data_IF_784702972991
#
_entry.id   IF_784702972991
#
_cell.length_a   1.000
_cell.length_b   1.000
_cell.length_c   1.000
_cell.angle_alpha   90.00
_cell.angle_beta   90.00
_cell.angle_gamma   90.00
#
_symmetry.space_group_name_H-M   'P 1'
#
loop_
_entity.id
_entity.type
_entity.pdbx_description
1 polymer ?
#
# COMPACT_ATOMS: atom_id res chain seq x y z
N UNK A 1 5.27 -15.95 1.37
CA UNK A 1 4.38 -15.03 0.92
C UNK A 1 3.87 -15.30 -0.77
N UNK A 2 2.24 -15.44 -0.63
CA UNK A 2 1.57 -16.52 -1.95
C UNK A 2 1.92 -15.15 -2.83
N UNK A 3 1.57 -15.33 -3.97
CA UNK A 3 1.58 -14.20 -4.67
C UNK A 3 0.71 -13.43 -5.04
N UNK A 4 0.55 -12.02 -5.50
CA UNK A 4 0.41 -10.81 -5.05
C UNK A 4 -0.77 -10.73 -5.99
N UNK A 5 -1.72 -10.18 -5.53
CA UNK A 5 -3.42 -10.31 -6.42
C UNK A 5 -3.46 -8.35 -6.25
N UNK A 6 -4.36 -8.11 -6.93
CA UNK A 6 -4.88 -6.82 -6.64
C UNK A 6 -5.59 -6.35 -5.52
N UNK A 7 -6.58 -7.23 -5.45
CA UNK A 7 -7.20 -7.21 -3.80
C UNK A 7 -6.57 -7.51 -2.62
N UNK A 8 -5.03 -7.65 -2.64
CA UNK A 8 -4.17 -8.46 -1.29
C UNK A 8 -3.71 -6.61 -1.16
N UNK A 9 -3.49 -5.79 -2.42
CA UNK A 9 -2.72 -4.30 -2.23
C UNK A 9 -4.06 -3.34 -1.96
N UNK A 10 -5.18 -3.80 -2.46
CA UNK A 10 -5.99 -2.95 -1.89
C UNK A 10 -6.66 -2.72 -0.34
N UNK A 11 -6.43 -4.18 0.06
CA UNK A 11 -6.27 -4.40 1.27
C UNK A 11 -5.42 -4.03 2.66
N UNK A 12 -4.34 -4.02 2.17
CA UNK A 12 -2.99 -3.39 2.34
C UNK A 12 -2.49 -2.05 2.70
N UNK A 13 -3.43 -1.22 1.34
CA UNK A 13 -3.03 0.02 1.24
C UNK A 13 -4.66 0.51 2.51
N UNK A 14 -5.65 0.21 2.52
CA UNK A 14 -6.90 0.00 3.51
C UNK A 14 -6.02 0.21 5.01
N UNK A 15 -5.77 -1.05 5.56
CA UNK A 15 -4.77 -1.20 6.78
C UNK A 15 -3.57 -0.01 6.51
N UNK A 16 -3.12 0.13 5.94
CA UNK A 16 -1.61 1.53 6.19
C UNK A 16 -2.28 2.94 5.97
N UNK A 17 -3.46 3.15 5.00
CA UNK A 17 -4.28 3.90 5.38
C UNK A 17 -4.72 4.79 6.71
N UNK A 18 -5.08 4.03 7.56
CA UNK A 18 -5.85 4.35 9.11
C UNK A 18 -4.69 4.98 9.42
N UNK A 19 -3.83 4.79 9.78
CA UNK A 19 -2.68 5.58 10.61
C UNK A 19 -2.56 6.66 9.34
N UNK A 20 -1.46 7.71 10.13
CA UNK A 20 -0.36 8.58 9.86
C UNK A 20 0.49 8.07 8.77
N UNK A 21 0.91 8.93 7.99
CA UNK A 21 1.46 8.62 6.60
C UNK A 21 3.17 8.10 7.06
N UNK A 22 3.76 8.48 8.38
CA UNK A 22 5.20 8.51 8.57
C UNK A 22 5.19 6.51 9.47
N UNK A 23 4.04 5.87 9.47
CA UNK A 23 3.50 5.16 9.91
C UNK A 23 3.51 3.62 8.89
N UNK A 24 2.91 4.75 7.46
CA UNK A 24 2.73 3.75 6.17
C UNK A 24 3.64 2.65 5.90
N UNK A 25 5.07 2.75 5.66
CA UNK A 25 6.16 1.46 5.60
C UNK A 25 6.02 0.62 6.69
N UNK A 26 5.80 1.34 8.04
CA UNK A 26 6.25 -0.26 9.31
C UNK A 26 4.83 -0.97 8.80
N UNK A 27 3.09 -0.22 8.47
CA UNK A 27 2.34 -1.46 8.52
C UNK A 27 2.45 -2.12 7.67
N UNK A 28 3.25 -1.58 6.55
CA UNK A 28 3.55 -2.65 5.24
C UNK A 28 4.32 -3.67 5.23
N UNK A 29 5.65 -3.59 6.00
CA UNK A 29 6.64 -4.16 6.03
C UNK A 29 5.72 -5.32 7.29
N UNK A 30 5.20 -5.06 8.05
CA UNK A 30 4.42 -5.70 8.71
C UNK A 30 3.53 -6.70 8.67
N UNK A 31 2.26 -6.68 7.51
CA UNK A 31 1.67 -7.37 6.76
C UNK A 31 2.28 -8.35 5.92
N UNK A 32 3.57 -7.70 5.62
CA UNK A 32 4.30 -8.77 4.56
C UNK A 32 5.08 -9.66 5.17
N UNK A 33 5.72 -9.40 6.16
CA UNK A 33 6.29 -10.67 6.82
C UNK A 33 5.17 -11.24 7.79
N UNK A 34 3.96 -11.03 8.25
CA UNK A 34 2.83 -12.09 8.55
C UNK A 34 2.89 -13.11 7.07
N UNK A 35 2.41 -12.58 6.33
CA UNK A 35 2.04 -13.22 4.97
C UNK A 35 3.12 -14.11 4.57
N UNK A 36 4.32 -14.12 4.69
CA UNK A 36 5.75 -14.62 4.68
C UNK A 36 5.43 -15.64 5.81
N UNK A 37 5.58 -15.48 7.34
CA UNK A 37 5.38 -16.42 8.34
C UNK A 37 4.11 -18.14 8.01
N UNK A 38 3.30 -16.90 7.71
CA UNK A 38 2.00 -17.98 7.21
C UNK A 38 2.35 -18.88 5.99
N UNK A 39 3.07 -18.72 4.93
CA UNK A 39 2.73 -19.23 3.81
C UNK A 39 4.38 -20.10 4.19
N UNK A 40 5.26 -20.06 4.75
CA UNK A 40 6.48 -20.64 5.46
C UNK A 40 5.53 -21.74 6.32
N UNK A 41 4.86 -21.47 6.92
CA UNK A 41 4.04 -22.51 7.99
C UNK A 41 2.99 -23.66 7.10
N UNK A 42 2.11 -22.62 5.98
CA UNK A 42 1.46 -23.31 5.18
C UNK A 42 2.36 -24.34 4.08
N UNK A 43 3.52 -24.14 3.98
CA UNK A 43 4.50 -25.15 3.33
C UNK A 43 5.11 -26.46 4.03
N UNK A 44 5.34 -26.18 5.30
CA UNK A 44 5.70 -26.88 6.03
C UNK A 44 4.58 -28.13 7.20
N UNK A 45 3.15 -27.41 6.87
CA UNK A 45 2.12 -28.22 7.55
C UNK A 45 0.90 -28.29 6.80
N UNK A 46 0.95 -28.04 5.63
CA UNK A 46 -0.40 -28.22 4.93
C UNK A 46 -1.53 -27.50 4.80
N UNK A 47 -1.71 -26.49 5.86
CA UNK A 47 -2.29 -26.12 6.33
C UNK A 47 -2.15 -24.26 6.89
N UNK A 48 -3.53 -23.61 7.05
CA UNK A 48 -2.98 -22.11 7.54
C UNK A 48 -2.53 -21.97 8.46
N UNK A 49 -1.49 -20.59 8.77
CA UNK A 49 -1.15 -20.02 9.76
C UNK A 49 -2.14 -20.05 10.75
N UNK A 50 -2.12 -20.75 12.14
CA UNK A 50 -3.35 -20.23 13.33
C UNK A 50 -3.42 -18.99 13.31
N UNK A 51 -2.72 -17.99 13.16
CA UNK A 51 -2.90 -16.79 13.80
C UNK A 51 -2.75 -16.18 12.24
N UNK A 52 -1.73 -16.14 11.42
CA UNK A 52 -1.52 -15.06 10.38
C UNK A 52 -1.58 -15.87 8.97
N UNK A 53 -2.70 -16.92 8.79
CA UNK A 53 -3.74 -17.38 7.93
C UNK A 53 -3.30 -17.85 7.20
N UNK A 54 -3.58 -17.52 5.43
CA UNK A 54 -3.56 -18.79 4.52
C UNK A 54 -1.86 -18.51 3.95
N UNK A 55 -1.08 -17.25 4.13
CA UNK A 55 -0.36 -17.01 3.21
C UNK A 55 -0.69 -15.86 2.28
N UNK A 56 -1.54 -15.34 2.08
CA UNK A 56 -1.68 -13.84 1.16
C UNK A 56 -1.64 -12.55 2.08
N UNK A 57 -1.31 -11.54 1.41
CA UNK A 57 -0.89 -10.28 1.99
C UNK A 57 -2.61 -9.78 2.38
N UNK A 58 -3.24 -10.00 1.80
CA UNK A 58 -4.97 -9.75 2.13
C UNK A 58 -5.25 -10.51 3.31
N UNK A 59 -5.28 -11.30 3.47
CA UNK A 59 -5.53 -12.10 4.98
C UNK A 59 -4.47 -11.99 6.48
N UNK A 60 -3.45 -11.05 5.71
CA UNK A 60 -2.37 -10.76 7.08
C UNK A 60 -3.23 -9.18 7.08
N UNK A 61 -3.74 -8.81 5.85
CA UNK A 61 -4.42 -7.18 5.91
C UNK A 61 -5.84 -7.38 7.01
N UNK A 62 -6.36 -8.26 6.42
CA UNK A 62 -7.89 -8.55 7.00
C UNK A 62 -7.90 -8.78 8.38
N UNK A 63 -6.99 -9.05 9.28
CA UNK A 63 -6.56 -9.33 10.87
C UNK A 63 -6.58 -8.04 11.41
N UNK A 64 -6.39 -7.13 10.52
CA UNK A 64 -6.42 -5.56 11.20
C UNK A 64 -7.58 -5.50 11.10
N UNK A 65 -8.26 -4.66 12.11
CA UNK A 65 -9.95 -4.03 12.14
C UNK A 65 -10.08 -2.65 11.70
N UNK A 66 -8.98 -1.78 11.44
CA UNK A 66 -8.89 -0.33 11.18
C UNK A 66 -8.82 -0.07 9.52
N UNK A 67 -9.69 0.25 9.04
CA UNK A 67 -9.27 0.95 7.39
C UNK A 67 -9.36 2.24 7.00
N UNK A 68 -8.59 2.98 6.62
CA UNK A 68 -8.87 4.21 6.25
C UNK A 68 -9.57 4.43 4.41
N UNK A 69 -8.85 5.60 3.65
CA UNK A 69 -9.31 5.71 2.61
C UNK A 69 -8.35 5.56 1.78
N UNK A 70 -8.59 4.43 0.69
CA UNK A 70 -8.13 4.29 -0.55
C UNK A 70 -7.78 4.78 -1.84
N UNK A 71 -8.45 6.32 -1.77
CA UNK A 71 -9.08 6.67 -3.03
C UNK A 71 -7.45 7.63 -3.05
N UNK A 72 -6.94 7.53 -4.63
CA UNK A 72 -5.86 8.85 -5.43
C UNK A 72 -6.28 9.89 -4.79
N UNK A 73 -7.76 10.56 -4.55
CA UNK A 73 -7.64 12.01 -4.67
C UNK A 73 -7.43 12.51 -2.95
N UNK A 74 -7.10 11.68 -1.89
CA UNK A 74 -6.63 12.19 -0.91
C UNK A 74 -5.38 11.97 -0.23
N UNK A 75 -4.55 12.94 0.52
CA UNK A 75 -3.40 12.02 0.41
C UNK A 75 -2.67 11.20 1.49
N UNK A 76 -3.55 10.95 1.94
CA UNK A 76 -3.51 9.79 3.25
C UNK A 76 -3.88 8.55 2.11
N UNK A 77 -4.75 8.33 1.13
CA UNK A 77 -4.94 7.12 0.81
C UNK A 77 -3.63 6.80 -0.61
N UNK A 78 -3.24 8.35 -1.10
CA UNK A 78 -2.12 8.31 -1.81
C UNK A 78 -1.05 7.44 -1.10
N UNK A 79 -0.58 8.75 -0.14
CA UNK A 79 0.83 7.95 0.63
C UNK A 79 0.84 6.24 0.73
N UNK A 80 -0.36 5.88 1.43
CA UNK A 80 -0.52 4.57 1.62
C UNK A 80 -0.43 3.40 0.22
N UNK A 81 -0.93 4.10 -0.94
CA UNK A 81 -0.56 3.34 -1.92
C UNK A 81 1.26 3.26 -2.49
N UNK A 82 1.27 4.57 -2.41
CA UNK A 82 3.05 4.44 -2.56
C UNK A 82 3.62 3.79 -1.47
N UNK A 83 3.12 3.77 -0.42
CA UNK A 83 4.13 2.57 0.84
C UNK A 83 3.86 1.39 0.11
N UNK A 84 2.80 0.98 0.32
CA UNK A 84 2.83 -0.51 -0.04
C UNK A 84 3.49 -0.53 -1.86
N UNK A 85 3.23 0.16 -2.42
CA UNK A 85 3.53 -0.18 -3.91
C UNK A 85 5.32 -0.51 -3.95
N UNK A 86 6.17 0.50 -2.98
CA UNK A 86 7.10 0.51 -2.44
C UNK A 86 7.92 -0.19 -1.88
N UNK A 87 6.64 -0.72 -0.64
CA UNK A 87 7.34 -2.09 -0.22
C UNK A 87 7.55 -3.29 -1.10
N UNK A 88 6.65 -3.80 -2.02
CA UNK A 88 6.25 -4.62 -3.42
C UNK A 88 7.43 -4.99 -3.93
N UNK A 89 7.98 -3.07 -4.44
CA UNK A 89 9.16 -3.18 -5.22
C UNK A 89 10.29 -3.62 -4.56
N UNK A 90 10.66 -3.56 -3.52
CA UNK A 90 11.62 -3.53 -2.77
C UNK A 90 11.61 -5.51 -2.94
N UNK A 91 10.61 -6.16 -3.09
CA UNK A 91 10.83 -7.50 -3.18
C UNK A 91 11.06 -8.03 -4.37
N UNK A 92 10.80 -7.67 -5.09
CA UNK A 92 10.62 -7.39 -7.02
C UNK A 92 11.03 -6.77 -7.49
N UNK A 93 12.39 -6.57 -7.25
CA UNK A 93 13.51 -5.18 -8.13
C UNK A 93 13.20 -5.35 -9.38
N UNK A 94 12.56 -4.27 -10.09
CA UNK A 94 12.25 -3.69 -11.29
C UNK A 94 13.44 -3.64 -11.57
N UNK A 95 13.96 -4.43 -12.65
CA UNK A 95 15.23 -4.33 -12.87
C UNK A 95 15.27 -3.18 -14.49
N UNK A 96 16.70 -1.74 -14.12
CA UNK A 96 16.61 -0.96 -14.93
C UNK A 96 15.14 -0.60 -15.54
N UNK A 97 14.00 0.01 -14.82
CA UNK A 97 13.01 0.58 -15.50
C UNK A 97 13.25 1.92 -15.14
N UNK A 98 13.53 2.53 -16.01
CA UNK A 98 13.86 3.98 -15.62
C UNK A 98 12.27 4.62 -15.85
N UNK A 99 12.05 5.18 -14.57
CA UNK A 99 10.47 5.76 -14.02
C UNK A 99 11.23 7.53 -14.04
N UNK A 100 12.26 8.10 -15.05
CA UNK A 100 11.81 8.86 -15.45
C UNK A 100 10.82 10.11 -15.35
N UNK A 101 10.31 10.75 -14.74
CA UNK A 101 9.01 11.74 -15.00
C UNK A 101 9.97 13.04 -15.98
N UNK A 102 10.67 12.63 -16.47
CA UNK A 102 10.66 14.54 -17.56
C UNK A 102 10.38 15.56 -17.01
N UNK A 103 10.98 15.95 -15.43
CA UNK A 103 10.34 17.64 -14.98
C UNK A 103 9.91 18.33 -16.59
N UNK A 104 8.85 18.76 -16.33
CA UNK A 104 8.17 19.77 -16.97
C UNK A 104 7.88 20.95 -16.00
N UNK A 105 9.86 21.76 -16.25
CA UNK A 105 9.93 22.87 -15.73
C UNK A 105 9.04 23.96 -15.58
N UNK A 106 9.01 23.73 -14.30
CA UNK A 106 9.05 25.05 -13.14
C UNK A 106 7.51 25.94 -14.05
N UNK A 107 6.58 25.14 -13.86
CA UNK A 107 5.36 26.50 -14.92
C UNK A 107 3.93 25.88 -14.42
N UNK A 108 3.89 25.37 -13.05
CA UNK A 108 2.39 25.02 -12.68
C UNK A 108 2.17 27.21 -12.34
N UNK A 109 1.49 27.11 -13.70
CA UNK A 109 1.02 28.11 -13.50
C UNK A 109 -0.47 27.89 -12.10
N UNK A 110 -0.04 29.09 -11.49
CA UNK A 110 -1.31 29.01 -9.87
C UNK A 110 -2.80 29.41 -10.51
N UNK A 111 -3.43 28.07 -10.52
CA UNK A 111 -4.93 28.47 -10.40
C UNK A 111 -5.67 28.95 -9.72
N UNK A 112 -5.52 30.48 -10.43
CA UNK A 112 -6.34 31.43 -9.70
C UNK A 112 -8.00 31.32 -9.25
N UNK A 113 -8.47 30.53 -7.91
CA UNK A 113 -9.68 30.52 -7.85
C UNK A 113 -10.43 32.15 -7.94
N UNK A 114 -11.05 32.19 -8.55
CA UNK A 114 -11.53 33.38 -8.72
C UNK A 114 -12.78 33.39 -8.04
N UNK A 115 -12.81 34.41 -6.79
CA UNK A 115 -13.58 34.29 -6.08
C UNK A 115 -14.43 35.54 -6.69
N UNK A 116 -15.72 35.60 -7.93
CA UNK A 116 -16.60 36.59 -7.86
C UNK A 116 -17.77 36.85 -6.64
N UNK A 117 -17.54 37.86 -5.80
CA UNK A 117 -18.51 37.99 -4.72
C UNK A 117 -18.95 39.61 -5.38
N UNK A 118 -20.36 39.78 -5.03
CA UNK A 118 -21.01 40.88 -5.78
C UNK A 118 -21.08 40.94 -6.78
N UNK A 119 -22.88 41.58 -7.19
CA UNK A 119 -23.88 42.28 -6.60
C UNK A 119 -25.35 41.51 -7.29
#
# INVERSE_FOLDING_TARGET
MRPVIYNDVLAAVAVAAAAPPDQHGVIIATLIREADLAEVYRGRYQSAHPVFGDGSLMTAALRHPTRGPTSFQCAEGLAAWIAVLKALQALLPLSDVDFSLDEPSQSRTRLRLFTHSAR
#
